data_IF_416805290336
#
_entry.id   IF_416805290336
#
_cell.length_a   1.000
_cell.length_b   1.000
_cell.length_c   1.000
_cell.angle_alpha   90.00
_cell.angle_beta   90.00
_cell.angle_gamma   90.00
#
_symmetry.space_group_name_H-M   'P 1'
#
loop_
_entity.id
_entity.type
_entity.pdbx_description
1 polymer ?
#
# COMPACT_ATOMS: atom_id res chain seq x y z
N UNK A 1 -2.63 -8.42 -21.39
CA UNK A 1 -3.25 -8.89 -22.74
C UNK A 1 -4.37 -9.42 -21.91
N UNK A 2 -4.52 -10.11 -20.68
CA UNK A 2 -5.99 -10.41 -21.04
C UNK A 2 -7.31 -9.18 -20.75
N UNK A 3 -6.59 -7.96 -20.31
CA UNK A 3 -7.44 -6.75 -19.78
C UNK A 3 -8.00 -5.98 -21.00
N UNK A 4 -7.31 -6.26 -22.36
CA UNK A 4 -7.27 -5.41 -23.48
C UNK A 4 -7.73 -6.17 -24.71
N UNK A 5 -7.82 -7.68 -24.60
CA UNK A 5 -8.31 -8.99 -25.43
C UNK A 5 -9.77 -9.63 -24.87
N UNK A 6 -10.03 -9.32 -23.83
CA UNK A 6 -10.88 -9.94 -23.08
C UNK A 6 -10.14 -11.78 -23.10
N UNK A 7 -11.68 -12.96 -22.20
CA UNK A 7 -11.00 -13.77 -21.55
C UNK A 7 -11.27 -14.66 -23.06
N UNK A 8 -11.96 -14.54 -23.71
CA UNK A 8 -12.56 -15.18 -24.97
C UNK A 8 -12.25 -15.39 -25.91
N UNK A 9 -10.75 -14.22 -25.94
CA UNK A 9 -10.04 -14.29 -27.27
C UNK A 9 -8.57 -15.59 -27.45
N UNK A 10 -8.61 -15.74 -28.41
CA UNK A 10 -7.98 -16.81 -28.87
C UNK A 10 -6.60 -17.24 -28.57
N UNK A 11 -5.76 -15.70 -28.91
CA UNK A 11 -4.08 -15.97 -27.84
C UNK A 11 -4.42 -15.43 -26.23
N UNK A 12 -5.19 -15.60 -25.87
CA UNK A 12 -5.88 -15.73 -24.17
C UNK A 12 -6.03 -17.42 -23.81
N UNK A 13 -6.74 -17.90 -24.44
CA UNK A 13 -7.31 -19.03 -24.37
C UNK A 13 -5.95 -20.03 -24.93
N UNK A 14 -5.06 -19.68 -26.10
CA UNK A 14 -3.87 -20.38 -26.51
C UNK A 14 -2.95 -20.27 -25.23
N UNK A 15 -2.63 -19.25 -24.48
CA UNK A 15 -1.54 -18.64 -23.38
C UNK A 15 -2.43 -19.85 -22.29
N UNK A 16 -3.50 -19.51 -21.94
CA UNK A 16 -4.08 -20.26 -20.94
C UNK A 16 -3.72 -21.88 -20.55
N UNK A 17 -4.19 -21.94 -21.95
CA UNK A 17 -3.62 -23.62 -22.72
C UNK A 17 -2.06 -24.23 -22.20
N UNK A 18 -1.53 -23.31 -23.05
CA UNK A 18 0.21 -23.70 -22.58
C UNK A 18 0.58 -23.40 -21.05
N UNK A 19 0.01 -22.48 -20.35
CA UNK A 19 0.93 -22.35 -18.96
C UNK A 19 0.03 -23.59 -18.55
N UNK A 20 -0.96 -23.91 -18.54
CA UNK A 20 -1.66 -24.98 -17.77
C UNK A 20 -1.01 -26.40 -17.99
N UNK A 21 -0.55 -26.14 -19.16
CA UNK A 21 0.14 -27.59 -19.91
C UNK A 21 1.61 -28.11 -19.14
N UNK A 22 2.38 -26.71 -19.73
CA UNK A 22 3.39 -26.32 -19.44
C UNK A 22 3.46 -26.63 -17.43
N UNK A 23 2.86 -25.70 -17.09
CA UNK A 23 2.90 -25.12 -15.38
C UNK A 23 3.11 -26.67 -14.54
N UNK A 24 2.37 -27.81 -15.18
CA UNK A 24 2.34 -29.17 -14.52
C UNK A 24 3.72 -29.83 -14.82
N UNK A 25 4.78 -30.12 -15.32
CA UNK A 25 5.74 -30.26 -15.82
C UNK A 25 6.92 -29.83 -15.28
N UNK A 26 7.01 -28.62 -14.16
CA UNK A 26 7.85 -27.70 -13.73
C UNK A 26 8.11 -29.01 -12.13
N UNK A 27 9.36 -28.83 -12.24
CA UNK A 27 10.10 -29.71 -10.79
C UNK A 27 9.55 -28.94 -9.55
N UNK A 28 9.47 -27.67 -9.44
CA UNK A 28 8.84 -26.82 -8.25
C UNK A 28 8.45 -25.21 -8.57
N UNK A 29 7.35 -25.61 -8.10
CA UNK A 29 5.98 -24.17 -8.09
C UNK A 29 6.35 -23.44 -6.97
N UNK A 30 6.61 -22.32 -7.08
CA UNK A 30 6.67 -21.12 -6.00
C UNK A 30 5.20 -20.12 -6.34
N UNK A 31 4.65 -19.73 -5.35
CA UNK A 31 3.24 -19.05 -5.34
C UNK A 31 3.81 -17.66 -4.03
N UNK A 32 2.76 -16.22 -4.39
CA UNK A 32 3.05 -15.22 -3.17
C UNK A 32 1.92 -15.12 -2.06
N UNK A 33 1.06 -16.54 -2.40
CA UNK A 33 -0.06 -16.47 -1.31
C UNK A 33 -0.60 -17.49 -0.90
N UNK A 34 -1.12 -18.23 0.31
CA UNK A 34 -1.55 -19.42 0.22
C UNK A 34 -3.35 -19.55 -1.03
N UNK A 35 -3.93 -18.43 -0.81
CA UNK A 35 -5.33 -18.14 -1.86
C UNK A 35 -4.75 -18.99 -3.41
N UNK A 36 -3.31 -18.24 -3.82
CA UNK A 36 -2.14 -18.51 -4.87
C UNK A 36 -2.28 -20.04 -5.19
N UNK A 37 -1.78 -20.32 -3.95
CA UNK A 37 -1.28 -21.74 -4.33
C UNK A 37 -2.55 -22.65 -4.06
N UNK A 38 -3.73 -22.32 -3.40
CA UNK A 38 -5.04 -23.08 -3.19
C UNK A 38 -5.45 -23.20 -4.89
N UNK A 39 -5.47 -21.81 -5.43
CA UNK A 39 -5.82 -21.83 -7.03
C UNK A 39 -5.40 -22.69 -7.82
N UNK A 40 -3.71 -22.59 -8.05
CA UNK A 40 -2.93 -23.26 -8.77
C UNK A 40 -3.20 -24.86 -8.18
N UNK A 41 -3.27 -25.15 -7.16
CA UNK A 41 -4.06 -26.56 -6.97
C UNK A 41 -5.15 -27.11 -7.30
N UNK A 42 -6.08 -26.05 -7.31
CA UNK A 42 -7.67 -26.67 -7.78
C UNK A 42 -7.84 -26.41 -9.59
N UNK A 43 -7.41 -25.07 -9.85
CA UNK A 43 -7.95 -24.92 -10.95
C UNK A 43 -6.94 -25.65 -12.06
N UNK A 44 -5.31 -25.90 -11.69
CA UNK A 44 -4.12 -25.95 -12.14
C UNK A 44 -3.74 -27.31 -11.89
N UNK A 45 -3.84 -27.75 -11.21
CA UNK A 45 -3.80 -29.09 -10.79
C UNK A 45 -1.52 -28.89 -10.67
N UNK A 46 -1.35 -27.69 -10.19
CA UNK A 46 -0.07 -27.52 -9.61
C UNK A 46 0.33 -27.19 -8.34
N UNK A 47 1.02 -27.80 -8.24
CA UNK A 47 1.79 -28.23 -6.07
C UNK A 47 2.63 -26.85 -6.51
N UNK A 48 2.05 -26.25 -5.46
CA UNK A 48 3.13 -24.77 -5.12
C UNK A 48 3.93 -24.81 -3.94
N UNK A 49 4.76 -24.23 -3.48
CA UNK A 49 5.42 -23.78 -2.38
C UNK A 49 5.19 -22.39 -2.13
N UNK A 50 4.44 -22.04 -1.10
CA UNK A 50 3.91 -20.43 -0.77
C UNK A 50 5.16 -19.99 -0.32
N UNK A 51 5.76 -18.92 -0.98
CA UNK A 51 6.76 -17.85 -0.45
C UNK A 51 5.98 -16.74 -0.39
N UNK A 52 6.00 -15.75 0.52
CA UNK A 52 5.16 -14.40 0.77
C UNK A 52 6.15 -13.32 0.60
N UNK A 53 5.84 -12.88 -0.84
CA UNK A 53 6.67 -11.47 -1.14
C UNK A 53 6.25 -9.87 -0.10
N UNK A 54 6.98 -10.40 1.61
CA UNK A 54 6.45 -9.79 2.49
C UNK A 54 8.01 -8.61 2.36
N UNK A 55 7.47 -7.30 2.84
CA UNK A 55 8.70 -6.65 3.29
C UNK A 55 9.30 -7.08 4.34
N UNK A 56 11.01 -6.60 4.45
CA UNK A 56 11.47 -7.44 5.49
C UNK A 56 11.14 -6.67 6.51
N UNK A 57 11.59 -7.30 7.69
CA UNK A 57 11.10 -7.45 9.63
C UNK A 57 11.50 -5.75 9.21
N UNK A 58 12.37 -5.01 8.87
CA UNK A 58 12.81 -4.11 10.04
C UNK A 58 12.46 -2.70 9.17
N UNK A 59 11.31 -2.58 8.18
CA UNK A 59 10.50 -1.98 7.90
C UNK A 59 9.03 -2.09 8.82
N UNK A 60 9.24 -1.23 9.74
CA UNK A 60 7.89 -0.96 11.13
C UNK A 60 7.68 0.63 11.11
N UNK A 61 6.52 0.54 11.82
CA UNK A 61 6.02 2.16 11.69
C UNK A 61 7.02 3.04 12.05
N UNK A 62 7.24 3.73 11.62
CA UNK A 62 8.32 5.30 11.98
C UNK A 62 7.82 5.58 13.22
N UNK A 63 8.67 5.60 14.05
CA UNK A 63 7.88 6.46 15.36
C UNK A 63 7.69 7.56 15.52
N UNK A 64 6.66 8.05 16.62
CA UNK A 64 5.49 9.49 16.32
C UNK A 64 6.64 10.41 15.94
N UNK A 65 7.88 10.89 16.78
CA UNK A 65 8.47 11.95 16.93
C UNK A 65 9.07 12.22 15.42
N UNK A 66 9.98 11.43 15.01
CA UNK A 66 10.65 10.90 13.09
C UNK A 66 8.86 11.49 12.21
N UNK A 67 7.62 11.17 12.77
CA UNK A 67 6.99 11.36 11.50
C UNK A 67 6.57 12.79 11.76
N UNK A 68 6.41 13.01 13.17
CA UNK A 68 6.10 14.53 13.36
C UNK A 68 7.69 15.97 12.44
N UNK A 69 9.11 15.26 13.23
CA UNK A 69 10.09 16.10 12.23
C UNK A 69 10.04 16.03 10.31
N UNK A 70 9.38 14.42 9.91
CA UNK A 70 9.13 14.68 8.43
C UNK A 70 7.99 15.75 8.17
N UNK A 71 6.83 15.40 9.09
CA UNK A 71 6.06 16.48 8.86
C UNK A 71 6.21 18.11 8.70
N UNK A 72 6.82 18.47 9.58
CA UNK A 72 7.14 19.76 9.77
C UNK A 72 7.96 20.26 8.47
N UNK A 73 8.99 19.30 8.14
CA UNK A 73 9.38 19.27 7.15
C UNK A 73 8.88 19.41 5.53
N UNK A 74 7.82 18.69 5.59
CA UNK A 74 6.99 18.78 4.67
C UNK A 74 6.09 19.60 4.73
N UNK A 75 5.88 20.29 5.85
CA UNK A 75 5.00 21.39 5.82
C UNK A 75 5.58 23.12 5.28
N UNK A 76 6.88 22.98 5.56
CA UNK A 76 7.72 23.66 4.76
C UNK A 76 7.96 23.75 3.51
N UNK A 77 7.92 23.41 3.02
CA UNK A 77 7.99 22.43 1.20
C UNK A 77 6.84 23.15 0.55
N UNK A 78 5.45 22.05 1.63
CA UNK A 78 4.31 22.29 0.76
C UNK A 78 3.50 22.28 1.33
N UNK A 79 1.90 23.38 0.81
CA UNK A 79 1.64 24.09 1.58
C UNK A 79 0.44 22.43 2.59
N UNK A 80 -0.17 21.84 1.69
CA UNK A 80 -0.86 20.79 2.28
C UNK A 80 -0.36 20.03 3.84
N UNK A 81 0.49 19.89 3.93
CA UNK A 81 1.12 19.54 5.47
C UNK A 81 1.50 20.72 6.14
N UNK A 82 1.37 21.81 6.04
CA UNK A 82 1.23 22.59 6.97
C UNK A 82 -0.66 22.96 7.96
N UNK A 83 0.13 23.52 9.40
CA UNK A 83 -0.94 23.27 10.19
C UNK A 83 -2.13 23.97 9.29
N UNK A 84 -3.44 23.73 9.64
CA UNK A 84 -4.26 24.19 9.24
C UNK A 84 -5.08 25.62 10.42
N UNK A 85 -4.37 25.52 11.63
CA UNK A 85 -5.05 26.43 12.56
C UNK A 85 -3.46 26.54 13.46
N UNK A 86 -3.35 28.04 13.45
CA UNK A 86 -1.97 28.30 14.23
C UNK A 86 -2.51 27.74 15.57
N UNK A 87 -1.31 27.54 16.32
CA UNK A 87 -1.31 26.91 17.87
C UNK A 87 -1.63 27.95 18.53
N UNK A 88 -2.32 27.59 19.58
CA UNK A 88 -2.67 28.80 21.06
C UNK A 88 -1.27 28.97 21.79
N UNK A 89 -0.35 28.13 21.75
CA UNK A 89 0.85 28.71 22.67
C UNK A 89 1.66 28.64 20.91
N UNK A 90 2.68 29.73 20.76
CA UNK A 90 4.01 29.79 20.23
C UNK A 90 5.09 29.02 19.56
N UNK A 91 4.85 28.74 21.45
CA UNK A 91 5.94 27.58 21.62
C UNK A 91 6.09 26.09 20.65
N UNK A 92 4.31 25.66 20.83
CA UNK A 92 4.09 24.39 20.29
C UNK A 92 3.90 24.70 19.23
N UNK A 93 5.03 23.20 18.41
CA UNK A 93 5.27 23.13 17.03
C UNK A 93 4.43 22.10 16.12
N UNK A 94 2.93 22.48 15.17
CA UNK A 94 2.08 21.97 14.65
C UNK A 94 2.37 22.05 13.52
N UNK A 95 2.24 20.35 12.78
CA UNK A 95 1.98 20.11 10.96
C UNK A 95 0.42 20.02 11.07
N UNK A 96 0.16 19.44 9.66
CA UNK A 96 -1.07 19.14 9.21
C UNK A 96 -1.82 17.71 9.80
N UNK A 97 -0.77 17.28 10.26
CA UNK A 97 -1.28 15.26 10.97
C UNK A 97 -0.74 15.65 12.64
N UNK A 98 0.37 16.26 13.13
CA UNK A 98 1.40 15.97 14.57
C UNK A 98 1.38 17.19 15.33
N UNK A 99 1.39 17.37 16.12
CA UNK A 99 1.51 18.53 16.78
C UNK A 99 2.97 17.89 18.20
N UNK A 100 3.26 18.66 18.82
CA UNK A 100 4.16 18.85 19.80
C UNK A 100 4.19 19.71 21.06
N UNK A 101 4.17 19.18 22.09
CA UNK A 101 3.25 20.20 23.10
C UNK A 101 4.97 20.78 23.73
N UNK A 102 4.90 21.92 23.70
CA UNK A 102 5.98 22.36 24.27
C UNK A 102 6.35 22.33 25.86
N UNK A 103 5.70 22.30 26.60
CA UNK A 103 5.56 22.01 28.00
C UNK A 103 6.31 20.21 28.01
N UNK A 104 6.08 19.33 27.85
CA UNK A 104 5.81 17.96 27.81
C UNK A 104 7.17 17.49 26.88
N UNK A 105 7.27 17.83 25.91
CA UNK A 105 7.77 17.70 24.34
C UNK A 105 7.06 16.64 23.85
N UNK A 106 5.50 16.13 24.36
CA UNK A 106 5.56 14.90 24.00
C UNK A 106 4.44 15.17 22.75
N UNK A 107 4.86 14.25 21.77
CA UNK A 107 4.26 14.02 20.36
C UNK A 107 3.14 13.77 20.06
N UNK A 108 1.92 13.88 19.82
CA UNK A 108 0.58 13.75 19.70
C UNK A 108 0.06 13.49 18.08
N UNK A 109 -0.68 12.84 17.66
CA UNK A 109 -1.43 12.68 16.23
C UNK A 109 -2.75 13.86 16.91
N UNK A 110 -2.82 14.67 15.52
CA UNK A 110 -4.28 15.54 15.32
C UNK A 110 -5.31 14.50 15.34
N UNK A 111 -6.44 15.14 15.24
CA UNK A 111 -7.59 14.57 15.81
C UNK A 111 -8.24 14.21 14.45
N UNK A 112 -8.31 15.58 13.84
CA UNK A 112 -8.43 16.59 12.16
C UNK A 112 -7.63 16.37 11.25
N UNK A 113 -6.78 15.52 11.85
CA UNK A 113 -5.75 15.22 10.29
C UNK A 113 -6.02 14.84 8.92
N UNK A 114 -5.28 15.60 8.09
CA UNK A 114 -5.95 14.93 6.85
C UNK A 114 -5.66 13.59 6.41
N UNK A 115 -6.32 12.83 5.80
CA UNK A 115 -5.65 11.21 5.11
C UNK A 115 -4.44 11.95 4.44
N UNK A 116 -3.38 10.92 3.91
CA UNK A 116 -2.36 10.54 3.69
C UNK A 116 -2.19 9.18 3.04
N UNK A 117 -2.42 8.88 1.23
CA UNK A 117 -2.43 7.89 0.68
C UNK A 117 -1.05 7.83 0.09
N UNK A 118 -0.09 6.77 -0.02
CA UNK A 118 1.14 6.89 -0.61
C UNK A 118 1.05 5.73 -1.31
N UNK A 119 1.41 5.38 -2.27
CA UNK A 119 1.45 4.33 -3.31
C UNK A 119 2.92 4.31 -3.83
N UNK A 120 3.34 2.75 -3.99
CA UNK A 120 4.57 2.63 -4.77
C UNK A 120 4.69 2.90 -6.11
N UNK A 121 3.66 2.60 -6.54
CA UNK A 121 3.33 3.47 -8.02
C UNK A 121 2.37 4.21 -8.13
N UNK A 122 2.91 4.80 -9.23
CA UNK A 122 1.91 5.94 -9.66
C UNK A 122 0.83 5.39 -10.58
N UNK A 123 -0.36 6.26 -10.18
CA UNK A 123 -1.33 6.40 -11.17
C UNK A 123 -1.43 5.54 -12.62
N UNK A 124 -2.05 4.53 -12.31
CA UNK A 124 -2.04 4.58 -14.00
C UNK A 124 -3.38 3.98 -14.54
N UNK A 125 -3.95 3.84 -15.67
CA UNK A 125 -5.63 3.52 -15.68
C UNK A 125 -5.46 1.78 -16.01
N UNK A 126 -4.56 1.37 -15.47
CA UNK A 126 -4.94 0.13 -15.37
C UNK A 126 -4.98 -0.69 -14.07
N UNK A 127 -4.36 0.36 -13.11
CA UNK A 127 -4.44 0.33 -11.79
C UNK A 127 -5.12 0.36 -11.13
N UNK A 128 -6.25 -0.70 -10.19
CA UNK A 128 -7.60 -0.39 -9.46
C UNK A 128 -7.28 0.59 -7.92
N UNK A 129 -6.99 1.99 -8.09
CA UNK A 129 -6.63 2.65 -6.85
C UNK A 129 -8.30 3.14 -5.78
N UNK A 130 -9.51 2.59 -6.33
CA UNK A 130 -10.62 2.76 -5.74
C UNK A 130 -10.40 1.99 -4.24
N UNK A 131 -9.91 0.80 -4.15
CA UNK A 131 -9.07 0.05 -3.03
C UNK A 131 -8.88 0.89 -2.31
N UNK A 132 -7.84 1.60 -2.05
CA UNK A 132 -6.90 2.46 -1.25
C UNK A 132 -7.76 3.94 -1.21
N UNK A 133 -8.84 4.40 -2.12
CA UNK A 133 -9.77 5.16 -1.35
C UNK A 133 -10.56 4.84 -0.56
N UNK A 134 -11.25 3.41 -0.70
CA UNK A 134 -12.47 2.81 -0.16
C UNK A 134 -11.70 2.50 1.65
N UNK A 135 -10.27 2.12 1.64
CA UNK A 135 -9.51 2.07 2.56
C UNK A 135 -9.40 2.99 3.84
N UNK A 136 -9.44 4.78 3.04
CA UNK A 136 -9.30 5.55 3.50
C UNK A 136 -10.63 6.09 3.89
N UNK A 137 -11.56 5.97 3.56
CA UNK A 137 -13.08 6.21 3.71
C UNK A 137 -13.77 5.23 4.86
N UNK A 138 -13.01 4.04 5.35
CA UNK A 138 -13.45 3.34 6.00
C UNK A 138 -12.81 3.85 7.88
N UNK A 139 -11.91 4.64 6.93
CA UNK A 139 -10.73 4.71 8.65
C UNK A 139 -11.22 6.25 9.19
N UNK A 140 -12.19 7.04 8.52
CA UNK A 140 -12.56 8.33 8.74
C UNK A 140 -14.24 8.00 9.48
#
# INVERSE_FOLDING_TARGET
MGLVHGPNHPLVLLAKWYEKFFGRLSHLNLCVTNAMREDLADNWHIRAVTVYDKPASFFKETPLDLQHRLFMKLGSMHSPFRARSEPEDPVTERSAFTERDAGSGLVTRLRERPALLVSSTSWTEDEDFSILLAALESRV
#
